data_IF_126859525606
#
_entry.id   IF_126859525606
#
_cell.length_a   1.000
_cell.length_b   1.000
_cell.length_c   1.000
_cell.angle_alpha   90.00
_cell.angle_beta   90.00
_cell.angle_gamma   90.00
#
_symmetry.space_group_name_H-M   'P 1'
#
loop_
_entity.id
_entity.type
_entity.pdbx_description
1 polymer ?
#
# COMPACT_ATOMS: atom_id res chain seq x y z
N UNK A 1 6.12 -17.23 8.67
CA UNK A 1 6.46 -15.76 9.41
C UNK A 1 7.36 -15.74 9.93
N UNK A 2 7.98 -15.33 10.21
CA UNK A 2 9.13 -14.76 11.22
C UNK A 2 8.37 -13.94 12.25
N UNK A 3 9.01 -13.89 13.58
CA UNK A 3 8.32 -13.29 14.99
C UNK A 3 8.42 -12.05 14.67
N UNK A 4 10.01 -11.60 13.95
CA UNK A 4 9.79 -9.82 13.85
C UNK A 4 9.24 -9.38 12.96
N UNK A 5 8.50 -10.11 11.70
CA UNK A 5 7.45 -10.02 10.96
C UNK A 5 5.75 -9.49 11.37
N UNK A 6 6.09 -10.28 12.64
CA UNK A 6 4.74 -11.23 12.80
C UNK A 6 4.24 -9.46 14.20
N UNK A 7 5.36 -9.01 14.80
CA UNK A 7 5.28 -7.96 15.41
C UNK A 7 5.33 -7.08 14.74
N UNK A 8 5.90 -6.44 13.67
CA UNK A 8 5.64 -5.16 13.09
C UNK A 8 4.10 -5.43 12.26
N UNK A 9 3.70 -6.79 11.78
CA UNK A 9 2.12 -6.51 11.13
C UNK A 9 1.36 -6.27 12.40
N UNK A 10 1.37 -6.75 13.63
CA UNK A 10 0.85 -6.15 15.04
C UNK A 10 1.16 -5.01 15.39
N UNK A 11 2.10 -4.32 14.99
CA UNK A 11 2.13 -2.84 15.12
C UNK A 11 1.40 -2.13 13.96
N UNK A 12 1.57 -2.65 12.71
CA UNK A 12 0.82 -1.92 11.81
C UNK A 12 -0.37 -1.94 12.08
N UNK A 13 -1.35 -3.04 12.13
CA UNK A 13 -2.53 -2.79 12.44
C UNK A 13 -3.05 -2.45 14.20
N UNK A 14 -2.25 -2.17 14.84
CA UNK A 14 -2.71 -1.06 16.23
C UNK A 14 -2.55 -0.11 15.82
N UNK A 15 -1.65 0.52 14.60
CA UNK A 15 -1.53 1.64 14.15
C UNK A 15 -2.78 2.56 13.08
N UNK A 16 -3.33 1.08 12.64
CA UNK A 16 -4.85 1.37 11.87
C UNK A 16 -5.75 1.24 12.21
N UNK A 17 -5.94 1.28 13.52
CA UNK A 17 -6.71 0.85 14.93
C UNK A 17 -7.74 -0.52 14.22
N UNK A 18 -7.47 -1.55 13.87
CA UNK A 18 -7.73 -2.75 13.33
C UNK A 18 -7.01 -4.09 13.44
N UNK A 19 -8.09 -4.80 14.05
CA UNK A 19 -7.21 -6.09 14.32
C UNK A 19 -8.01 -7.66 13.37
N UNK A 20 -6.61 -7.95 12.96
CA UNK A 20 -7.21 -9.26 12.29
C UNK A 20 -7.31 -10.47 13.11
N UNK A 21 -8.07 -11.55 12.21
CA UNK A 21 -8.52 -12.47 12.97
C UNK A 21 -6.96 -13.59 13.24
N UNK A 22 -5.97 -13.11 12.19
CA UNK A 22 -4.86 -14.15 12.35
C UNK A 22 -3.77 -13.13 11.27
N UNK A 23 -2.38 -13.74 11.24
CA UNK A 23 -1.69 -12.75 11.04
C UNK A 23 -0.95 -14.14 9.65
N UNK A 24 -0.97 -13.94 8.71
CA UNK A 24 -0.86 -14.63 7.75
C UNK A 24 0.07 -14.10 6.38
N UNK A 25 1.08 -14.87 5.82
CA UNK A 25 2.26 -14.77 4.54
C UNK A 25 1.24 -13.61 4.08
N UNK A 26 0.27 -14.21 3.39
CA UNK A 26 -0.56 -13.03 2.15
C UNK A 26 -2.41 -12.77 2.98
N UNK A 27 -2.43 -11.40 3.04
CA UNK A 27 -3.58 -10.96 3.45
C UNK A 27 -4.26 -10.09 2.47
N UNK A 28 -5.46 -9.88 2.57
CA UNK A 28 -6.27 -8.93 1.29
C UNK A 28 -6.83 -8.24 2.03
N UNK A 29 -7.44 -6.87 2.12
CA UNK A 29 -8.46 -6.24 3.01
C UNK A 29 -9.12 -5.46 2.34
N UNK A 30 -10.44 -5.14 2.22
CA UNK A 30 -11.32 -3.82 1.86
C UNK A 30 -11.79 -3.28 2.94
N UNK A 31 -10.78 -2.25 2.90
CA UNK A 31 -11.57 -0.68 3.38
C UNK A 31 -11.73 0.36 3.19
N UNK A 32 -13.17 0.30 2.50
CA UNK A 32 -13.47 1.35 1.90
C UNK A 32 -12.95 2.77 1.92
N UNK A 33 -12.57 3.63 1.01
CA UNK A 33 -12.36 3.25 -0.34
C UNK A 33 -11.28 2.52 -1.07
N UNK A 34 -10.46 1.98 0.15
CA UNK A 34 -9.23 1.30 -0.07
C UNK A 34 -9.25 -0.35 -0.58
N UNK A 35 -8.62 -1.07 -1.37
CA UNK A 35 -8.45 -2.32 -0.89
C UNK A 35 -6.67 -2.52 -0.98
N UNK A 36 -6.62 -3.24 -0.14
CA UNK A 36 -5.09 -3.61 0.33
C UNK A 36 -4.75 -4.95 0.53
N UNK A 37 -3.16 -5.04 -0.47
CA UNK A 37 -3.28 -6.81 0.06
C UNK A 37 -1.44 -6.75 0.27
N UNK A 38 -0.95 -7.45 1.37
CA UNK A 38 0.00 -7.31 1.87
C UNK A 38 0.48 -8.99 2.17
N UNK A 39 2.18 -8.69 1.55
CA UNK A 39 2.35 -9.92 1.09
C UNK A 39 4.04 -10.39 2.63
N UNK A 40 4.00 -11.04 2.76
CA UNK A 40 5.46 -11.24 3.62
C UNK A 40 6.50 -12.54 2.96
N UNK A 41 7.62 -11.91 2.20
CA UNK A 41 8.66 -12.45 1.14
C UNK A 41 9.93 -12.17 1.78
N UNK A 42 10.90 -13.54 2.26
CA UNK A 42 11.66 -12.99 2.56
C UNK A 42 11.89 -12.55 3.93
N UNK A 43 11.16 -11.98 4.43
CA UNK A 43 11.26 -11.13 5.89
C UNK A 43 10.81 -9.70 5.37
N UNK A 44 10.74 -9.65 4.32
CA UNK A 44 10.12 -7.96 3.48
C UNK A 44 8.55 -7.61 3.50
N UNK A 45 7.99 -6.96 3.97
CA UNK A 45 6.86 -6.60 3.24
C UNK A 45 6.42 -5.92 1.80
N UNK A 46 5.88 -7.18 1.09
CA UNK A 46 5.69 -6.13 -0.33
C UNK A 46 3.81 -5.68 0.02
N UNK A 47 3.94 -4.30 -0.53
CA UNK A 47 2.31 -3.98 0.20
C UNK A 47 1.84 -3.15 -0.82
N UNK A 48 0.70 -3.34 -1.22
CA UNK A 48 -0.08 -3.38 -2.63
C UNK A 48 -1.49 -2.87 -2.30
N UNK A 49 -2.01 -1.31 -2.57
CA UNK A 49 -3.22 -0.69 -2.51
C UNK A 49 -3.71 -0.17 -3.34
N UNK A 50 -5.13 -0.41 -3.63
CA UNK A 50 -6.24 -0.10 -4.87
C UNK A 50 -6.97 1.23 -4.07
N UNK A 51 -7.66 1.72 -5.05
CA UNK A 51 -9.28 2.18 -5.14
C UNK A 51 -10.18 1.02 -5.36
N UNK A 52 -11.47 1.17 -4.76
CA UNK A 52 -12.64 0.03 -5.11
C UNK A 52 -13.21 -0.13 -5.95
N UNK A 53 -13.37 1.52 -6.22
CA UNK A 53 -14.48 1.42 -6.76
C UNK A 53 -14.24 2.82 -7.78
N UNK A 54 -12.98 3.12 -8.18
CA UNK A 54 -12.37 3.66 -9.16
C UNK A 54 -11.50 3.46 -9.86
N UNK A 55 -11.70 3.02 -11.78
CA UNK A 55 -11.32 2.80 -12.74
C UNK A 55 -10.69 3.97 -13.15
N UNK A 56 -8.89 3.60 -13.61
CA UNK A 56 -8.49 3.93 -14.48
C UNK A 56 -7.79 4.16 -16.03
N UNK A 57 -8.22 4.75 -17.03
CA UNK A 57 -8.38 4.60 -18.43
C UNK A 57 -6.95 4.67 -18.61
N UNK A 58 -6.11 5.84 -18.32
CA UNK A 58 -4.77 5.83 -18.88
C UNK A 58 -4.06 6.29 -17.79
N UNK A 59 -3.14 5.06 -17.16
CA UNK A 59 -1.88 4.98 -16.43
C UNK A 59 -1.04 6.25 -16.66
N UNK A 60 -0.84 7.00 -17.75
CA UNK A 60 0.65 7.82 -18.09
C UNK A 60 0.00 9.47 -17.69
N UNK A 61 -0.53 9.83 -17.21
CA UNK A 61 -1.17 10.75 -16.43
C UNK A 61 -1.14 10.69 -15.10
N UNK A 62 -0.59 9.47 -14.48
CA UNK A 62 -0.18 9.02 -13.13
C UNK A 62 1.02 9.15 -12.89
N UNK A 63 1.77 8.68 -14.11
CA UNK A 63 3.41 8.57 -14.12
C UNK A 63 3.95 9.65 -14.04
N UNK A 64 3.52 11.02 -15.16
CA UNK A 64 3.82 11.93 -14.80
C UNK A 64 3.71 13.18 -13.71
N UNK A 65 2.88 12.61 -12.66
CA UNK A 65 2.82 13.18 -11.77
C UNK A 65 3.33 12.56 -10.11
N UNK A 66 3.95 11.29 -10.63
CA UNK A 66 5.12 10.84 -9.39
C UNK A 66 6.09 11.30 -9.33
N UNK A 67 6.45 11.32 -7.77
CA UNK A 67 7.58 11.80 -7.56
C UNK A 67 8.26 10.37 -6.68
N UNK A 68 9.70 10.47 -6.85
CA UNK A 68 10.02 9.46 -5.64
C UNK A 68 10.00 9.88 -4.00
N UNK A 69 10.48 11.31 -4.38
CA UNK A 69 10.20 11.88 -2.65
C UNK A 69 8.92 12.00 -1.57
N UNK A 70 8.06 11.82 -2.74
CA UNK A 70 6.40 11.33 -2.62
C UNK A 70 6.37 10.02 -1.40
N UNK A 71 7.08 9.16 -1.47
CA UNK A 71 7.03 8.16 -0.84
C UNK A 71 8.39 7.91 -0.03
N UNK A 72 8.98 8.57 0.30
CA UNK A 72 10.50 8.75 1.49
C UNK A 72 11.46 8.24 0.58
N UNK A 73 11.86 7.75 -0.74
CA UNK A 73 12.27 7.77 -1.59
C UNK A 73 12.12 6.43 -2.09
N UNK A 74 11.17 5.09 -1.50
CA UNK A 74 11.03 4.17 -1.73
C UNK A 74 10.71 4.02 -2.67
N UNK A 75 10.82 3.30 -3.88
CA UNK A 75 10.36 3.08 -5.00
C UNK A 75 8.78 1.96 -5.16
N UNK A 76 8.05 2.97 -5.94
CA UNK A 76 6.79 2.29 -5.69
C UNK A 76 6.47 1.58 -7.27
N UNK A 77 5.56 0.77 -7.47
CA UNK A 77 5.71 0.20 -9.17
C UNK A 77 3.87 0.76 -9.28
N UNK A 78 3.70 1.59 -10.56
CA UNK A 78 1.91 1.32 -11.03
C UNK A 78 1.64 0.66 -12.09
N UNK A 79 0.38 0.36 -11.94
CA UNK A 79 0.16 -0.56 -13.00
C UNK A 79 -1.59 -0.87 -12.57
N UNK A 80 -1.77 -1.14 -14.09
CA UNK A 80 -3.74 -1.45 -14.03
C UNK A 80 -3.72 -3.14 -14.03
N UNK A 81 -4.52 -3.41 -13.04
CA UNK A 81 -5.41 -4.36 -13.24
C UNK A 81 -7.01 -4.74 -13.26
N UNK A 82 -7.75 -4.81 -14.15
CA UNK A 82 -9.42 -4.74 -14.84
C UNK A 82 -9.61 -3.31 -14.60
N UNK A 83 -8.61 -2.33 -15.29
CA UNK A 83 -8.89 -0.83 -14.83
C UNK A 83 -8.88 -0.29 -13.95
N UNK A 84 -8.30 -1.11 -12.51
CA UNK A 84 -8.14 -0.69 -10.95
C UNK A 84 -6.54 -0.10 -10.99
N UNK A 85 -6.03 1.06 -10.75
CA UNK A 85 -4.83 1.87 -10.84
C UNK A 85 -4.11 0.64 -9.40
N UNK A 86 -3.04 -0.44 -9.49
CA UNK A 86 -2.22 -0.86 -8.39
C UNK A 86 -0.92 -0.07 -7.78
N UNK A 87 -0.65 0.53 -6.71
CA UNK A 87 0.52 0.86 -6.78
C UNK A 87 1.00 -0.20 -5.36
N UNK A 88 2.06 -0.46 -5.40
CA UNK A 88 3.03 -1.48 -4.66
C UNK A 88 4.50 -1.03 -4.78
N UNK A 89 4.87 -1.55 -3.53
CA UNK A 89 5.64 -1.49 -3.10
C UNK A 89 6.56 -3.03 -2.49
N UNK A 90 7.96 -2.57 -2.07
CA UNK A 90 8.42 -3.54 -1.20
C UNK A 90 9.41 -2.74 -0.06
N UNK A 91 8.63 -3.05 0.86
CA UNK A 91 9.12 -2.03 2.12
C UNK A 91 10.41 -2.25 2.49
N UNK A 92 11.71 -1.85 2.61
CA UNK A 92 12.74 -2.10 2.97
C UNK A 92 13.02 -3.04 3.68
N UNK A 93 14.01 -3.75 3.79
CA UNK A 93 14.09 -4.84 4.67
C UNK A 93 14.35 -4.64 6.11
N UNK A 94 15.14 -3.65 7.20
CA UNK A 94 15.22 -2.95 7.94
C UNK A 94 13.74 -2.31 8.65
N UNK A 95 12.56 -2.20 7.91
CA UNK A 95 11.70 -1.45 7.84
C UNK A 95 10.82 -1.87 9.54
N UNK A 96 10.28 -1.31 10.03
CA UNK A 96 8.79 -1.79 11.00
C UNK A 96 7.84 -1.22 10.82
N UNK A 97 6.90 -1.91 11.69
CA UNK A 97 5.16 -1.91 11.24
C UNK A 97 5.16 -0.29 11.41
N UNK A 98 6.19 0.60 11.97
CA UNK A 98 5.51 2.34 11.87
C UNK A 98 5.95 2.97 10.65
N UNK A 99 7.02 1.83 9.89
CA UNK A 99 7.74 2.75 8.44
C UNK A 99 6.79 1.78 7.91
N UNK A 100 5.40 1.15 7.55
CA UNK A 100 4.94 0.14 6.97
C UNK A 100 3.83 1.07 7.24
N UNK A 101 2.98 1.68 8.08
CA UNK A 101 2.25 2.40 8.10
C UNK A 101 2.20 3.65 7.69
N UNK A 102 3.03 4.12 7.76
CA UNK A 102 3.49 5.66 7.27
C UNK A 102 3.45 5.67 5.75
N UNK A 103 4.09 4.17 4.87
CA UNK A 103 4.12 4.04 3.76
C UNK A 103 2.72 3.56 3.20
N UNK A 104 1.68 3.21 3.65
CA UNK A 104 0.02 2.75 3.56
C UNK A 104 -0.14 4.06 3.35
N UNK A 105 0.18 4.71 4.68
CA UNK A 105 -0.51 6.20 4.33
C UNK A 105 -0.09 7.28 3.03
N UNK A 106 0.85 7.26 2.78
CA UNK A 106 1.48 7.99 1.39
C UNK A 106 0.74 7.42 0.62
N UNK A 107 0.36 5.98 0.09
CA UNK A 107 0.24 5.21 -0.77
C UNK A 107 -1.71 5.55 -1.03
N UNK A 108 -2.35 5.68 -0.20
CA UNK A 108 -3.63 6.31 0.41
C UNK A 108 -3.71 7.40 0.19
N UNK A 109 -3.08 8.59 0.15
CA UNK A 109 -3.02 9.64 -0.32
C UNK A 109 -3.00 10.11 -1.38
N UNK A 110 -2.16 9.51 -2.25
CA UNK A 110 -1.80 9.10 -3.92
C UNK A 110 -3.12 8.71 -4.50
N UNK A 111 -3.53 7.68 -4.03
CA UNK A 111 -4.81 6.92 -4.66
C UNK A 111 -5.89 7.83 -3.79
N UNK A 112 -6.24 8.49 -3.14
CA UNK A 112 -7.02 10.16 -3.09
C UNK A 112 -7.09 11.27 -3.98
N UNK A 113 -6.28 11.38 -4.62
CA UNK A 113 -5.81 12.55 -5.82
C UNK A 113 -6.65 11.97 -6.85
N UNK A 114 -5.81 10.30 -7.02
CA UNK A 114 -6.63 9.84 -8.04
C UNK A 114 -7.99 9.72 -8.43
N UNK A 115 -8.80 9.24 -7.01
CA UNK A 115 -10.44 9.29 -6.93
C UNK A 115 -10.81 10.61 -7.14
N UNK A 116 -10.07 11.73 -6.99
CA UNK A 116 -10.82 13.25 -6.77
C UNK A 116 -9.89 13.68 -8.24
N UNK A 117 -9.93 12.55 -9.40
CA UNK A 117 -9.88 13.06 -10.94
C UNK A 117 -8.14 13.65 -11.09
N UNK A 118 -7.36 13.94 -10.05
CA UNK A 118 -6.18 14.07 -10.06
C UNK A 118 -6.38 16.58 -9.63
N UNK A 119 -7.52 16.68 -8.81
CA UNK A 119 -7.79 18.05 -8.89
C UNK A 119 -7.67 18.50 -8.14
N UNK A 120 -6.18 18.58 -7.37
CA UNK A 120 -5.85 18.97 -6.09
C UNK A 120 -4.97 20.15 -6.31
#
# INVERSE_FOLDING_TARGET
MDLQSSRNLEELFHLLNRWPVSLEDQMEYHWVPYGLMLEIKDQRLLMTSWLLDTQVQDLNIWLTRWHPQAFLGVPQRLFLIKQKMMISCLCPSNSEGRNWYQMLLLQQQFLSKVDHGGLV
#
